data_IF_259292311205
#
_entry.id   IF_259292311205
#
_cell.length_a   1.000
_cell.length_b   1.000
_cell.length_c   1.000
_cell.angle_alpha   90.00
_cell.angle_beta   90.00
_cell.angle_gamma   90.00
#
_symmetry.space_group_name_H-M   'P 1'
#
loop_
_entity.id
_entity.type
_entity.pdbx_description
1 polymer ?
#
# COMPACT_ATOMS: atom_id res chain seq x y z
N UNK A 1 54.45 64.16 15.57
CA UNK A 1 55.21 63.20 14.69
C UNK A 1 53.45 62.15 14.30
N UNK A 2 53.32 61.35 13.20
CA UNK A 2 52.58 60.98 12.48
C UNK A 2 51.62 60.06 13.22
N UNK A 3 50.69 60.40 12.33
CA UNK A 3 50.13 59.05 12.40
C UNK A 3 48.67 57.63 13.45
N UNK A 4 48.12 57.97 13.10
CA UNK A 4 47.16 56.68 12.45
C UNK A 4 45.52 56.51 12.69
N UNK A 5 44.85 56.42 11.69
CA UNK A 5 43.51 56.52 11.35
C UNK A 5 43.62 54.58 11.61
N UNK A 6 42.55 54.24 13.08
CA UNK A 6 41.69 53.04 12.70
C UNK A 6 40.09 52.86 12.71
N UNK A 7 40.12 52.32 11.84
CA UNK A 7 38.51 51.91 11.25
C UNK A 7 38.13 51.08 12.53
N UNK A 8 37.07 51.12 13.19
CA UNK A 8 36.80 50.53 13.74
C UNK A 8 35.58 49.40 13.26
N UNK A 9 34.86 48.61 13.01
CA UNK A 9 33.85 47.33 12.32
C UNK A 9 33.05 46.88 13.73
N UNK A 10 31.76 47.30 13.35
CA UNK A 10 30.59 46.47 14.37
C UNK A 10 30.98 45.71 14.13
N UNK A 11 30.91 44.09 15.30
CA UNK A 11 30.57 43.62 15.51
C UNK A 11 29.57 42.56 15.19
N UNK A 12 29.56 41.51 14.22
CA UNK A 12 28.54 40.79 13.41
C UNK A 12 28.58 39.52 14.61
N UNK A 13 27.18 40.42 15.39
CA UNK A 13 26.33 39.44 16.21
C UNK A 13 26.36 38.23 15.81
N UNK A 14 26.43 37.11 16.18
CA UNK A 14 25.93 35.60 16.49
C UNK A 14 24.91 35.45 15.84
N UNK A 15 23.91 35.24 14.96
CA UNK A 15 22.59 34.90 14.68
C UNK A 15 22.35 33.32 14.34
N UNK A 16 22.94 32.44 15.61
CA UNK A 16 22.58 31.28 15.47
C UNK A 16 20.74 31.29 15.66
N UNK A 17 20.28 30.11 14.83
CA UNK A 17 18.81 29.62 15.03
C UNK A 17 18.42 29.90 14.02
N UNK A 18 17.87 29.51 12.77
CA UNK A 18 17.26 27.60 11.93
C UNK A 18 16.55 27.88 11.34
N UNK A 19 17.10 26.89 9.84
CA UNK A 19 16.17 26.48 9.25
C UNK A 19 15.38 25.62 9.68
N UNK A 20 13.94 26.16 9.41
CA UNK A 20 12.91 25.06 10.14
C UNK A 20 12.58 24.18 8.73
N UNK A 21 13.62 22.96 8.25
CA UNK A 21 13.30 21.80 7.39
C UNK A 21 12.19 21.19 7.81
N UNK A 22 10.92 21.23 7.38
CA UNK A 22 10.04 20.90 7.54
C UNK A 22 9.73 19.55 6.60
N UNK A 23 10.71 19.04 7.66
CA UNK A 23 10.58 17.23 7.16
C UNK A 23 9.35 16.65 8.03
N UNK A 24 8.31 16.84 7.03
CA UNK A 24 6.70 15.53 7.02
C UNK A 24 7.08 14.97 5.59
N UNK A 25 8.26 13.72 5.77
CA UNK A 25 8.38 12.73 5.25
C UNK A 25 7.15 11.90 5.47
N UNK A 26 6.29 12.01 4.82
CA UNK A 26 4.93 11.44 4.56
C UNK A 26 5.53 9.99 4.74
N UNK A 27 5.39 8.86 5.44
CA UNK A 27 5.63 7.75 5.35
C UNK A 27 4.58 6.96 4.87
N UNK A 28 3.76 6.95 4.32
CA UNK A 28 2.44 6.37 3.54
C UNK A 28 2.23 5.22 3.40
N UNK A 29 3.95 4.70 3.06
CA UNK A 29 3.76 2.99 2.69
C UNK A 29 5.00 2.67 2.62
N UNK A 30 5.85 1.86 3.98
CA UNK A 30 6.94 1.58 4.56
C UNK A 30 6.49 -0.23 4.80
N UNK A 31 6.04 -0.48 4.24
CA UNK A 31 5.25 -2.04 4.73
C UNK A 31 7.01 -2.52 3.47
N UNK A 32 8.09 -3.27 4.58
CA UNK A 32 8.82 -4.14 3.70
C UNK A 32 8.19 -5.30 3.62
N UNK A 33 7.79 -5.64 2.00
CA UNK A 33 6.72 -6.80 1.54
C UNK A 33 7.86 -7.92 1.58
N UNK A 34 7.87 -8.29 2.60
CA UNK A 34 8.92 -9.81 2.73
C UNK A 34 8.39 -11.13 2.15
N UNK A 35 8.85 -11.27 0.81
CA UNK A 35 8.68 -12.81 0.59
C UNK A 35 8.68 -14.01 1.48
N UNK A 36 7.53 -14.26 1.64
CA UNK A 36 7.26 -15.78 2.13
C UNK A 36 5.55 -16.09 2.55
N UNK A 37 6.05 -17.25 1.61
CA UNK A 37 4.93 -18.12 0.94
C UNK A 37 4.01 -18.70 2.28
N UNK A 38 3.06 -17.67 3.19
CA UNK A 38 1.67 -18.30 3.76
C UNK A 38 0.82 -17.92 3.47
N UNK A 39 0.04 -18.97 2.96
CA UNK A 39 -1.53 -19.13 2.36
C UNK A 39 -2.47 -18.26 3.03
N UNK A 40 -2.38 -18.27 4.20
CA UNK A 40 -3.10 -17.83 5.46
C UNK A 40 -3.58 -16.03 5.49
N UNK A 41 -2.56 -15.10 5.06
CA UNK A 41 -3.17 -13.99 5.24
C UNK A 41 -4.08 -13.89 3.80
N UNK A 42 -3.78 -14.43 2.34
CA UNK A 42 -4.45 -14.40 1.39
C UNK A 42 -5.81 -14.28 1.30
N UNK A 43 -6.27 -15.10 2.10
CA UNK A 43 -7.61 -15.70 2.32
C UNK A 43 -8.16 -14.13 3.07
N UNK A 44 -7.63 -14.06 4.76
CA UNK A 44 -8.02 -12.41 5.09
C UNK A 44 -8.21 -11.32 4.35
N UNK A 45 -7.13 -11.61 3.45
CA UNK A 45 -7.25 -10.12 2.87
C UNK A 45 -8.19 -9.79 1.26
N UNK A 46 -8.57 -11.14 1.06
CA UNK A 46 -9.10 -11.42 -0.24
C UNK A 46 -10.58 -12.17 0.08
N UNK A 47 -11.06 -12.74 1.21
CA UNK A 47 -12.19 -13.63 1.54
C UNK A 47 -12.48 -14.62 0.13
N UNK A 48 -14.01 -15.07 0.21
CA UNK A 48 -14.08 -15.82 -0.76
C UNK A 48 -13.46 -15.47 -2.03
N UNK A 49 -12.97 -14.81 -2.59
CA UNK A 49 -12.34 -14.77 -3.61
C UNK A 49 -10.63 -14.86 -4.05
N UNK A 50 -10.30 -15.32 -2.39
CA UNK A 50 -9.02 -16.27 -2.22
C UNK A 50 -9.37 -17.69 -2.88
N UNK A 51 -9.65 -18.49 -2.91
CA UNK A 51 -9.85 -19.79 -3.13
C UNK A 51 -11.22 -19.74 -4.58
N UNK A 52 -11.67 -18.41 -5.54
CA UNK A 52 -12.30 -18.96 -6.24
C UNK A 52 -11.85 -18.86 -7.64
N UNK A 53 -12.57 -19.87 -8.50
CA UNK A 53 -12.39 -20.40 -9.78
C UNK A 53 -12.13 -18.77 -10.44
N UNK A 54 -13.27 -18.23 -10.78
CA UNK A 54 -13.22 -16.52 -11.73
C UNK A 54 -12.13 -15.66 -11.00
N UNK A 55 -11.41 -15.57 -9.79
CA UNK A 55 -10.83 -14.83 -9.45
C UNK A 55 -9.06 -15.39 -10.08
N UNK A 56 -9.18 -14.29 -10.32
CA UNK A 56 -7.30 -13.76 -10.90
C UNK A 56 -6.84 -12.93 -10.14
N UNK A 57 -5.37 -13.51 -9.43
CA UNK A 57 -4.80 -12.35 -8.81
C UNK A 57 -3.87 -12.03 -10.04
N UNK A 58 -3.66 -10.63 -10.09
CA UNK A 58 -3.24 -9.42 -10.67
C UNK A 58 -2.09 -8.74 -9.74
N UNK A 59 -0.72 -8.71 -9.82
CA UNK A 59 0.15 -8.18 -9.18
C UNK A 59 1.01 -6.97 -9.82
N UNK A 60 1.09 -5.79 -9.20
CA UNK A 60 1.92 -4.56 -10.20
C UNK A 60 3.19 -4.56 -9.45
N UNK A 61 3.87 -3.58 -10.20
CA UNK A 61 5.31 -3.60 -10.10
C UNK A 61 5.82 -2.83 -8.78
N UNK A 62 4.76 -2.37 -8.40
CA UNK A 62 5.09 -1.64 -6.82
C UNK A 62 4.48 -2.31 -5.54
N UNK A 63 4.22 -4.20 -5.85
CA UNK A 63 3.88 -4.70 -5.24
C UNK A 63 2.70 -5.12 -4.44
N UNK A 64 1.79 -3.99 -5.03
CA UNK A 64 0.61 -3.94 -4.51
C UNK A 64 -0.44 -5.44 -5.15
N UNK A 65 -1.37 -6.04 -4.85
CA UNK A 65 -2.38 -7.56 -5.31
C UNK A 65 -3.74 -6.82 -5.44
N UNK A 66 -4.66 -7.20 -6.52
CA UNK A 66 -5.51 -6.75 -6.77
C UNK A 66 -6.05 -8.40 -7.31
N UNK A 67 -7.18 -8.05 -6.95
CA UNK A 67 -8.10 -9.47 -7.36
C UNK A 67 -9.11 -8.98 -8.67
N UNK A 68 -8.90 -9.94 -10.05
CA UNK A 68 -9.53 -9.49 -11.31
C UNK A 68 -10.83 -10.54 -10.93
N UNK A 69 -11.82 -10.30 -10.96
CA UNK A 69 -13.33 -11.46 -11.49
C UNK A 69 -13.34 -11.43 -12.61
N UNK A 70 -13.23 -12.52 -13.21
CA UNK A 70 -13.81 -12.78 -14.85
C UNK A 70 -15.00 -13.04 -15.22
N UNK A 71 -15.99 -13.34 -14.22
CA UNK A 71 -17.05 -13.33 -14.46
C UNK A 71 -18.25 -11.89 -14.69
N UNK A 72 -17.35 -10.75 -14.31
CA UNK A 72 -17.39 -9.41 -14.94
C UNK A 72 -17.11 -9.36 -16.16
N UNK A 73 -17.01 -10.02 -17.07
CA UNK A 73 -16.91 -9.96 -18.88
C UNK A 73 -18.29 -10.53 -19.20
N UNK A 74 -18.99 -11.65 -18.45
CA UNK A 74 -20.51 -12.03 -19.01
C UNK A 74 -21.19 -11.58 -17.94
N UNK A 75 -21.44 -10.95 -16.90
CA UNK A 75 -22.20 -10.59 -15.80
C UNK A 75 -21.82 -9.35 -15.38
N UNK A 76 -22.75 -7.85 -15.83
CA UNK A 76 -22.54 -6.66 -15.30
C UNK A 76 -22.89 -6.65 -13.68
N UNK A 77 -23.33 -7.41 -13.38
CA UNK A 77 -23.60 -7.38 -11.67
C UNK A 77 -22.32 -7.24 -10.83
N UNK A 78 -21.29 -8.05 -11.71
CA UNK A 78 -20.16 -8.51 -11.00
C UNK A 78 -19.41 -7.37 -11.24
N UNK A 79 -18.49 -6.75 -10.21
CA UNK A 79 -17.40 -5.65 -10.32
C UNK A 79 -16.12 -6.73 -10.93
N UNK A 80 -15.60 -5.45 -11.95
CA UNK A 80 -14.20 -6.53 -12.24
C UNK A 80 -13.00 -6.26 -11.55
N UNK A 81 -13.22 -5.37 -10.46
CA UNK A 81 -12.53 -5.56 -9.26
C UNK A 81 -13.05 -5.27 -7.64
N UNK A 82 -13.57 -6.39 -7.70
CA UNK A 82 -14.50 -6.65 -6.00
C UNK A 82 -13.44 -5.99 -4.76
N UNK A 83 -14.05 -4.84 -4.20
CA UNK A 83 -13.05 -4.54 -2.81
C UNK A 83 -13.13 -5.06 -2.16
N UNK A 84 -11.72 -5.29 -1.37
CA UNK A 84 -11.18 -6.54 -0.94
C UNK A 84 -11.64 -6.19 0.75
N UNK A 85 -11.67 -6.85 1.84
CA UNK A 85 -11.99 -8.63 1.50
C UNK A 85 -14.02 -8.47 1.38
N UNK A 86 -13.89 -9.74 0.32
CA UNK A 86 -15.33 -10.29 -0.09
C UNK A 86 -16.05 -11.41 0.77
N UNK A 87 -16.65 -10.98 1.15
CA UNK A 87 -17.43 -11.63 2.46
C UNK A 87 -18.81 -13.01 2.03
N UNK A 88 -19.50 -12.22 0.88
CA UNK A 88 -20.83 -12.45 0.24
C UNK A 88 -20.18 -12.27 -1.68
N UNK A 89 -20.43 -13.38 -2.61
CA UNK A 89 -20.41 -13.73 -3.57
C UNK A 89 -21.34 -14.51 -4.02
N UNK A 90 -22.99 -14.41 -4.57
CA UNK A 90 -23.32 -15.17 -4.98
C UNK A 90 -22.75 -16.15 -5.91
N UNK A 91 -21.44 -15.53 -6.74
CA UNK A 91 -21.53 -16.52 -7.85
C UNK A 91 -19.93 -16.95 -7.84
N UNK A 92 -19.84 -17.22 -6.44
CA UNK A 92 -18.35 -18.12 -6.16
C UNK A 92 -18.42 -18.95 -6.26
N UNK A 93 -17.17 -19.29 -6.59
CA UNK A 93 -17.14 -20.96 -7.03
C UNK A 93 -15.55 -21.25 -6.55
N UNK A 94 -15.42 -22.10 -5.44
CA UNK A 94 -14.25 -22.67 -5.02
C UNK A 94 -13.57 -23.77 -5.31
N UNK A 95 -12.02 -23.07 -5.97
CA UNK A 95 -10.91 -24.34 -6.49
C UNK A 95 -11.19 -25.47 -5.71
N UNK A 96 -11.01 -24.95 -4.22
CA UNK A 96 -10.94 -25.99 -3.52
C UNK A 96 -12.30 -27.07 -3.13
N UNK A 97 -13.14 -26.73 -3.53
CA UNK A 97 -14.28 -27.71 -2.77
C UNK A 97 -14.75 -28.92 -3.03
N UNK A 98 -13.34 -29.84 -2.87
CA UNK A 98 -13.99 -31.37 -2.78
C UNK A 98 -14.74 -31.21 -1.06
N UNK A 99 -15.94 -31.48 -1.42
CA UNK A 99 -17.08 -31.11 -0.42
C UNK A 99 -16.70 -31.12 1.06
N UNK A 100 -16.92 -29.92 1.97
CA UNK A 100 -17.14 -29.86 2.86
C UNK A 100 -18.91 -30.22 3.36
N UNK A 101 -18.78 -31.47 3.86
CA UNK A 101 -19.95 -32.24 4.23
C UNK A 101 -20.79 -31.46 4.78
N UNK A 102 -22.82 -30.46 4.61
CA UNK A 102 -23.49 -30.30 5.50
C UNK A 102 -23.75 -31.06 6.47
N UNK A 103 -23.33 -30.78 8.05
CA UNK A 103 -23.99 -31.28 8.55
C UNK A 103 -25.29 -30.77 9.06
#
# INVERSE_FOLDING_TARGET
MRAASIRQTPNFSSRSKQPQLRSQAGTRYSGAVGMNKNRAPERDQMGLCADCLHARRVENAHGSVFILCKRSANDTAYPKYPRLPVLVCPGHESKGARKAPSV
#
